data_IF_162608471662
#
_entry.id   IF_162608471662
#
_cell.length_a   1.000
_cell.length_b   1.000
_cell.length_c   1.000
_cell.angle_alpha   90.00
_cell.angle_beta   90.00
_cell.angle_gamma   90.00
#
_symmetry.space_group_name_H-M   'P 1'
#
loop_
_entity.id
_entity.type
_entity.pdbx_description
1 polymer ?
#
# COMPACT_ATOMS: atom_id res chain seq x y z
N UNK A 1 4.06 -21.37 8.31
CA UNK A 1 5.11 -20.44 7.94
C UNK A 1 4.80 -18.77 7.82
N UNK A 2 5.07 -17.94 8.49
CA UNK A 2 4.37 -16.68 8.59
C UNK A 2 5.25 -15.84 7.56
N UNK A 3 4.64 -14.92 6.22
CA UNK A 3 5.32 -14.87 4.94
C UNK A 3 6.03 -13.09 5.48
N UNK A 4 7.82 -12.88 5.49
CA UNK A 4 7.89 -11.98 6.52
C UNK A 4 7.54 -10.77 5.65
N UNK A 5 7.18 -10.62 3.97
CA UNK A 5 6.55 -9.83 3.67
C UNK A 5 4.60 -9.50 4.27
N UNK A 6 3.87 -10.20 4.94
CA UNK A 6 2.92 -9.91 5.77
C UNK A 6 2.73 -8.78 6.84
N UNK A 7 3.73 -9.29 7.84
CA UNK A 7 4.12 -8.26 8.78
C UNK A 7 4.52 -6.43 8.23
N UNK A 8 5.19 -6.66 7.19
CA UNK A 8 5.21 -4.76 6.92
C UNK A 8 4.09 -4.33 6.11
N UNK A 9 3.15 -5.35 5.43
CA UNK A 9 2.26 -4.84 5.00
C UNK A 9 1.24 -4.17 5.86
N UNK A 10 1.35 -5.48 6.95
CA UNK A 10 0.39 -4.95 7.72
C UNK A 10 0.55 -3.71 9.16
N UNK A 11 1.71 -3.96 9.25
CA UNK A 11 2.49 -2.28 9.80
C UNK A 11 1.95 -1.53 9.30
N UNK A 12 2.46 -1.32 7.61
CA UNK A 12 1.50 -0.42 6.83
C UNK A 12 0.26 0.20 6.99
N UNK A 13 -0.54 -0.57 7.32
CA UNK A 13 -2.16 -0.40 7.30
C UNK A 13 -2.57 -0.29 8.82
N UNK A 14 -1.88 -0.58 10.02
CA UNK A 14 -1.98 -0.02 10.93
C UNK A 14 -1.65 1.47 11.40
N UNK A 15 -0.39 1.53 10.72
CA UNK A 15 0.42 2.45 10.93
C UNK A 15 0.17 3.83 9.95
N UNK A 16 -0.64 3.64 9.07
CA UNK A 16 -0.78 4.95 7.62
C UNK A 16 -2.16 4.85 7.67
N UNK A 17 -3.04 3.63 7.32
CA UNK A 17 -4.25 4.09 6.80
C UNK A 17 -5.61 4.08 7.26
N UNK A 18 -5.19 5.48 7.41
CA UNK A 18 -6.41 6.10 8.22
C UNK A 18 -7.28 5.88 6.75
N UNK A 19 -8.71 6.71 7.31
CA UNK A 19 -10.13 6.37 6.02
C UNK A 19 -9.91 7.55 4.90
N UNK A 20 -8.92 8.53 5.05
CA UNK A 20 -9.02 9.62 4.10
C UNK A 20 -7.40 8.54 3.25
N UNK A 21 -6.56 8.34 4.02
CA UNK A 21 -5.12 8.19 2.80
C UNK A 21 -5.73 6.71 2.30
N UNK A 22 -6.79 5.43 3.18
CA UNK A 22 -7.09 4.73 2.46
C UNK A 22 -7.95 4.95 0.77
N UNK A 23 -8.84 6.06 1.20
CA UNK A 23 -9.84 6.29 -0.20
C UNK A 23 -8.59 6.56 -1.14
N UNK A 24 -7.66 7.57 -0.93
CA UNK A 24 -6.58 8.06 -1.84
C UNK A 24 -5.35 7.09 -2.15
N UNK A 25 -5.29 5.88 -1.51
CA UNK A 25 -4.57 5.15 -2.26
C UNK A 25 -5.37 3.42 -2.74
N UNK A 26 -6.57 3.81 -2.13
CA UNK A 26 -7.67 3.06 -3.58
C UNK A 26 -7.96 3.62 -4.65
N UNK A 27 -8.17 5.01 -4.85
CA UNK A 27 -8.03 5.74 -6.17
C UNK A 27 -6.80 5.78 -6.92
N UNK A 28 -5.92 6.09 -6.24
CA UNK A 28 -4.35 5.81 -7.49
C UNK A 28 -4.27 4.25 -7.47
N UNK A 29 -4.69 3.29 -7.01
CA UNK A 29 -4.71 1.62 -7.09
C UNK A 29 -5.27 1.23 -7.99
N UNK A 30 -6.65 1.72 -8.26
CA UNK A 30 -7.65 1.68 -9.30
C UNK A 30 -7.34 2.47 -10.60
N UNK A 31 -6.52 3.73 -10.38
CA UNK A 31 -5.95 4.36 -11.35
C UNK A 31 -5.13 3.47 -12.48
N UNK A 32 -3.86 2.89 -11.48
CA UNK A 32 -2.86 2.10 -12.08
C UNK A 32 -3.01 1.15 -12.81
N UNK A 33 -3.90 0.29 -12.49
CA UNK A 33 -4.78 -1.02 -12.74
C UNK A 33 -5.27 -0.75 -14.26
N UNK A 34 -5.64 0.52 -14.48
CA UNK A 34 -6.59 0.91 -15.95
C UNK A 34 -5.22 1.64 -16.44
N UNK A 35 -3.65 1.23 -16.41
CA UNK A 35 -2.83 1.09 -16.97
C UNK A 35 -2.24 3.30 -17.07
N UNK A 36 -3.36 4.02 -16.33
CA UNK A 36 -2.99 5.36 -16.12
C UNK A 36 -1.25 5.23 -15.10
N UNK A 37 -1.11 6.77 -15.89
CA UNK A 37 0.04 7.05 -15.06
C UNK A 37 0.14 7.69 -13.61
N UNK A 38 0.59 7.07 -12.46
CA UNK A 38 -0.17 7.79 -11.02
C UNK A 38 1.17 8.24 -10.07
N UNK A 39 1.13 8.85 -9.88
CA UNK A 39 2.04 9.35 -8.92
C UNK A 39 2.13 8.75 -7.63
N UNK A 40 3.64 8.49 -7.04
CA UNK A 40 3.39 7.79 -5.84
C UNK A 40 2.56 8.73 -4.48
N UNK A 41 2.15 7.90 -3.38
CA UNK A 41 1.57 8.43 -2.45
C UNK A 41 2.45 8.43 -1.04
N UNK A 42 2.87 9.63 -0.82
CA UNK A 42 3.71 9.85 0.56
C UNK A 42 3.25 10.19 1.54
N UNK A 43 2.89 9.14 2.62
CA UNK A 43 2.05 9.43 3.92
C UNK A 43 3.70 10.15 4.80
N UNK A 44 2.73 9.91 6.42
CA UNK A 44 3.66 10.32 7.38
C UNK A 44 4.82 9.48 7.19
N UNK A 45 4.82 8.27 7.32
CA UNK A 45 6.05 7.38 7.78
C UNK A 45 6.41 6.31 6.57
N UNK A 46 5.44 6.06 5.18
CA UNK A 46 5.13 5.36 4.55
C UNK A 46 5.09 6.21 3.20
N UNK A 47 6.27 5.29 2.14
CA UNK A 47 5.96 5.47 0.51
C UNK A 47 5.60 4.41 -0.14
N UNK A 48 4.53 4.62 -1.40
CA UNK A 48 3.78 3.95 -1.63
C UNK A 48 4.01 4.23 -3.51
N UNK A 49 4.57 3.05 -4.31
CA UNK A 49 4.76 3.44 -5.73
C UNK A 49 4.15 2.60 -6.30
N UNK A 50 3.39 3.25 -7.14
CA UNK A 50 2.33 2.40 -8.15
C UNK A 50 3.17 2.07 -9.22
N UNK A 51 3.71 0.56 -9.24
CA UNK A 51 3.93 -0.13 -11.01
C UNK A 51 3.06 -0.60 -11.58
N UNK A 52 3.14 -0.77 -13.02
CA UNK A 52 2.40 -1.53 -14.12
C UNK A 52 0.98 -3.04 -13.31
N UNK A 53 2.07 -3.50 -12.56
CA UNK A 53 0.99 -4.68 -11.64
C UNK A 53 1.41 -4.32 -10.44
N UNK A 54 1.86 -3.69 -9.82
CA UNK A 54 2.97 -4.08 -8.47
C UNK A 54 2.33 -2.98 -7.84
N UNK A 55 2.49 -2.89 -6.56
CA UNK A 55 2.65 -2.01 -5.57
C UNK A 55 4.11 -2.41 -4.54
N UNK A 56 4.80 -0.95 -4.81
CA UNK A 56 5.75 -0.82 -3.51
C UNK A 56 6.08 -0.15 -2.16
N UNK A 57 5.82 -0.69 -1.03
CA UNK A 57 5.59 0.44 0.10
C UNK A 57 6.88 0.25 0.79
N UNK A 58 7.38 1.19 0.82
CA UNK A 58 8.77 1.91 1.87
C UNK A 58 8.51 2.47 3.00
N UNK A 59 9.71 2.26 3.99
CA UNK A 59 9.22 2.95 4.97
C UNK A 59 10.39 4.80 5.26
N UNK A 60 9.93 5.41 5.33
CA UNK A 60 11.51 6.61 5.17
C UNK A 60 12.31 6.71 6.25
N UNK A 61 11.92 6.26 7.08
CA UNK A 61 12.69 6.61 8.26
C UNK A 61 13.50 5.22 8.57
N UNK A 62 12.75 4.07 8.43
CA UNK A 62 13.80 3.01 9.08
C UNK A 62 14.65 2.46 7.99
N UNK A 63 15.83 2.13 7.93
CA UNK A 63 17.11 1.84 6.72
C UNK A 63 16.74 0.54 5.96
N UNK A 64 16.70 -0.18 7.41
CA UNK A 64 16.40 -1.76 7.05
C UNK A 64 15.12 -2.49 7.14
N UNK A 65 14.23 -1.63 6.68
CA UNK A 65 12.51 -1.73 7.05
C UNK A 65 12.64 -2.57 5.16
N UNK A 66 11.88 -3.97 5.22
CA UNK A 66 11.96 -4.19 4.01
C UNK A 66 11.15 -4.15 2.87
N UNK A 67 11.60 -3.30 1.88
CA UNK A 67 10.35 -2.82 1.11
C UNK A 67 9.28 -3.81 1.06
N UNK A 68 8.35 -3.81 0.95
CA UNK A 68 7.13 -4.25 0.54
C UNK A 68 6.65 -4.48 -0.77
N UNK A 69 6.72 -5.70 -1.37
CA UNK A 69 6.08 -5.69 -2.41
C UNK A 69 4.82 -7.08 -2.75
N UNK A 70 4.09 -6.34 -3.02
CA UNK A 70 2.71 -7.10 -4.13
C UNK A 70 1.94 -6.52 -4.46
N UNK A 71 1.04 -7.67 -5.34
CA UNK A 71 0.34 -7.71 -6.42
C UNK A 71 -0.59 -6.09 -6.56
N UNK A 72 -1.11 -5.29 -7.32
CA UNK A 72 -1.76 -4.37 -7.78
C UNK A 72 -3.05 -5.06 -7.04
N UNK A 73 -3.84 -5.62 -7.48
CA UNK A 73 -5.12 -6.51 -7.28
C UNK A 73 -5.07 -6.77 -5.23
N UNK A 74 -4.00 -7.56 -4.99
CA UNK A 74 -3.72 -7.98 -3.63
C UNK A 74 -4.16 -6.41 -2.59
N UNK A 75 -3.09 -5.63 -3.14
CA UNK A 75 -3.60 -4.60 -2.10
C UNK A 75 -4.76 -3.56 -2.27
N UNK A 76 -5.11 -3.79 -3.41
CA UNK A 76 -6.80 -3.13 -3.64
C UNK A 76 -7.74 -3.81 -3.12
N UNK A 77 -7.56 -5.41 -2.78
CA UNK A 77 -8.36 -6.34 -2.16
C UNK A 77 -8.14 -6.17 -0.60
N UNK A 78 -6.91 -5.54 -0.02
CA UNK A 78 -6.09 -5.53 1.14
C UNK A 78 -7.09 -4.14 1.67
N UNK A 79 -7.02 -3.11 0.91
CA UNK A 79 -7.48 -1.91 1.56
C UNK A 79 -9.19 -1.88 1.36
N UNK A 80 -10.01 -2.66 0.55
CA UNK A 80 -10.74 -3.20 0.62
C UNK A 80 -11.61 -3.34 1.54
N UNK A 81 -11.08 -4.29 2.13
CA UNK A 81 -11.37 -5.58 3.38
C UNK A 81 -11.25 -5.02 4.70
N UNK A 82 -10.27 -4.32 4.73
CA UNK A 82 -9.51 -3.01 5.97
C UNK A 82 -10.78 -2.27 5.91
N UNK A 83 -11.76 -1.68 5.14
CA UNK A 83 -13.00 -1.04 5.38
C UNK A 83 -14.58 -1.53 5.81
N UNK A 84 -14.55 -3.27 5.77
CA UNK A 84 -15.67 -3.73 6.64
C UNK A 84 -14.93 -3.85 8.02
N UNK A 85 -14.06 -3.51 8.60
CA UNK A 85 -13.44 -3.72 10.09
C UNK A 85 -13.69 -2.40 11.00
N UNK A 86 -13.64 -1.15 10.39
CA UNK A 86 -14.56 -0.33 10.93
C UNK A 86 -16.00 0.27 11.56
#
# INVERSE_FOLDING_TARGET
MSNPNTSGFQQFLDDEVTGVAREHLLEKALAARQNRVVEAYSGNAYYVAFEENEVLIEHHYVKDWPTVRLSLDDFIAALQADADDL
#
